data_IF_619165301447
#
_entry.id   IF_619165301447
#
_cell.length_a   1.000
_cell.length_b   1.000
_cell.length_c   1.000
_cell.angle_alpha   90.00
_cell.angle_beta   90.00
_cell.angle_gamma   90.00
#
_symmetry.space_group_name_H-M   'P 1'
#
loop_
_entity.id
_entity.type
_entity.pdbx_description
1 polymer ?
#
# COMPACT_ATOMS: atom_id res chain seq x y z
N UNK A 1 -47.99 -27.24 61.48
CA UNK A 1 -46.61 -25.89 61.51
C UNK A 1 -45.98 -26.57 62.21
N UNK A 2 -44.75 -25.96 61.74
CA UNK A 2 -42.94 -25.99 61.90
C UNK A 2 -42.90 -27.95 61.97
N UNK A 3 -42.65 -28.32 60.79
CA UNK A 3 -41.30 -29.49 60.60
C UNK A 3 -39.67 -28.87 60.09
N UNK A 4 -38.91 -28.52 61.08
CA UNK A 4 -37.44 -28.41 60.22
C UNK A 4 -36.69 -30.02 59.95
N UNK A 5 -36.44 -29.61 58.79
CA UNK A 5 -35.28 -30.46 58.76
C UNK A 5 -34.12 -29.64 58.39
N UNK A 6 -32.56 -30.36 59.11
CA UNK A 6 -31.51 -30.10 58.75
C UNK A 6 -30.76 -29.69 57.74
N UNK A 7 -29.54 -28.27 58.46
CA UNK A 7 -29.07 -28.32 57.43
C UNK A 7 -27.75 -29.03 56.92
N UNK A 8 -27.60 -29.08 56.00
CA UNK A 8 -26.35 -30.17 54.73
C UNK A 8 -25.67 -29.09 54.14
N UNK A 9 -24.43 -29.03 55.09
CA UNK A 9 -22.61 -28.34 54.44
C UNK A 9 -22.83 -29.07 52.80
N UNK A 10 -23.13 -28.07 51.67
CA UNK A 10 -22.65 -27.94 50.38
C UNK A 10 -20.99 -27.56 50.60
N UNK A 11 -19.76 -28.19 50.58
CA UNK A 11 -18.82 -27.77 49.88
C UNK A 11 -18.84 -27.55 48.91
N UNK A 12 -18.12 -26.02 49.31
CA UNK A 12 -17.80 -25.52 47.58
C UNK A 12 -16.34 -25.71 47.40
N UNK A 13 -16.47 -26.54 46.01
CA UNK A 13 -15.85 -26.93 45.12
C UNK A 13 -14.98 -25.34 44.82
N UNK A 14 -13.35 -25.60 44.85
CA UNK A 14 -12.52 -24.24 44.28
C UNK A 14 -11.81 -24.94 43.32
N UNK A 15 -13.08 -24.71 42.18
CA UNK A 15 -11.92 -24.77 40.97
C UNK A 15 -12.94 -24.57 39.67
N UNK A 16 -13.79 -23.36 39.97
CA UNK A 16 -14.30 -23.02 38.72
C UNK A 16 -13.20 -21.78 38.59
N UNK A 17 -11.77 -22.07 38.02
CA UNK A 17 -11.23 -21.08 37.67
C UNK A 17 -11.65 -20.84 36.28
N UNK A 18 -12.62 -19.79 36.07
CA UNK A 18 -12.90 -19.50 34.36
C UNK A 18 -11.55 -19.28 33.57
N UNK A 19 -11.23 -20.43 33.07
CA UNK A 19 -10.45 -20.05 31.79
C UNK A 19 -10.52 -19.54 30.58
N UNK A 20 -10.72 -18.24 30.70
CA UNK A 20 -10.87 -17.48 29.32
C UNK A 20 -10.50 -18.22 28.34
N UNK A 21 -10.49 -18.46 27.44
CA UNK A 21 -10.02 -19.13 26.46
C UNK A 21 -8.69 -18.60 26.33
N UNK A 22 -7.29 -18.86 25.85
CA UNK A 22 -5.98 -18.29 25.70
C UNK A 22 -6.80 -17.29 24.49
N UNK A 23 -5.98 -15.77 25.04
CA UNK A 23 -6.72 -14.52 23.89
C UNK A 23 -5.25 -15.19 22.92
N UNK A 24 -5.36 -15.85 21.56
CA UNK A 24 -5.24 -16.12 20.52
C UNK A 24 -4.28 -14.55 19.98
N UNK A 25 -2.68 -14.74 20.40
CA UNK A 25 -2.48 -13.73 20.50
C UNK A 25 -2.59 -12.86 18.80
N UNK A 26 -3.78 -12.11 18.97
CA UNK A 26 -4.04 -11.07 17.67
C UNK A 26 -2.87 -10.59 16.60
N UNK A 27 -3.04 -12.26 15.48
CA UNK A 27 -1.66 -11.63 15.35
C UNK A 27 -2.50 -11.01 13.67
N UNK A 28 -1.56 -10.30 12.94
CA UNK A 28 -1.89 -9.19 11.50
C UNK A 28 -2.05 -10.58 10.41
N UNK A 29 -3.01 -10.56 9.79
CA UNK A 29 -3.09 -11.23 8.38
C UNK A 29 -1.92 -11.89 7.84
N UNK A 30 -0.61 -12.34 7.38
CA UNK A 30 -0.05 -12.94 6.61
C UNK A 30 -0.25 -13.50 5.27
N UNK A 31 -1.02 -14.34 4.82
CA UNK A 31 -1.73 -15.04 3.75
C UNK A 31 -1.37 -14.30 2.59
N UNK A 32 -1.83 -12.97 2.67
CA UNK A 32 -2.13 -12.04 1.39
C UNK A 32 -0.78 -11.34 0.81
N UNK A 33 0.00 -11.36 2.03
CA UNK A 33 1.41 -11.13 1.78
C UNK A 33 2.41 -11.71 1.10
N UNK A 34 1.99 -13.70 1.25
CA UNK A 34 3.08 -14.56 0.99
C UNK A 34 4.14 -14.20 1.76
N UNK A 35 4.32 -14.13 2.88
CA UNK A 35 5.02 -14.33 3.93
C UNK A 35 4.81 -15.08 5.45
N UNK A 36 5.82 -15.59 6.01
CA UNK A 36 5.54 -16.62 6.65
C UNK A 36 4.63 -15.96 7.58
N UNK A 37 3.86 -17.09 8.54
CA UNK A 37 2.79 -16.97 9.50
C UNK A 37 3.35 -16.34 10.71
N UNK A 38 4.43 -16.58 10.87
CA UNK A 38 5.58 -15.91 12.21
C UNK A 38 5.94 -14.46 11.79
N UNK A 39 6.01 -13.73 10.39
CA UNK A 39 6.58 -12.54 9.82
C UNK A 39 6.48 -11.54 10.79
N UNK A 40 5.79 -11.54 11.99
CA UNK A 40 5.04 -10.27 12.76
C UNK A 40 5.93 -10.45 14.35
N UNK A 41 6.23 -11.99 14.26
CA UNK A 41 7.32 -12.44 16.01
C UNK A 41 8.18 -11.41 16.09
N UNK A 42 9.35 -10.83 14.84
CA UNK A 42 9.90 -9.79 15.02
C UNK A 42 9.54 -9.08 15.40
N UNK A 43 10.35 -7.66 16.09
CA UNK A 43 10.16 -6.26 16.43
C UNK A 43 10.42 -5.38 15.05
N UNK A 44 11.32 -5.75 14.17
CA UNK A 44 11.61 -5.40 13.16
C UNK A 44 10.98 -5.11 12.23
N UNK A 45 9.86 -6.41 11.77
CA UNK A 45 9.04 -6.72 11.05
C UNK A 45 7.92 -5.49 11.35
N UNK A 46 7.41 -5.87 12.50
CA UNK A 46 6.64 -4.92 13.13
C UNK A 46 6.26 -3.32 13.60
N UNK A 47 8.01 -2.94 13.51
CA UNK A 47 8.17 -1.48 13.21
C UNK A 47 7.91 -0.92 11.99
N UNK A 48 8.50 -1.91 10.83
CA UNK A 48 7.92 -1.80 9.08
C UNK A 48 6.83 -1.75 8.96
N UNK A 49 5.68 -2.42 9.25
CA UNK A 49 4.51 -2.07 9.38
C UNK A 49 3.69 -1.13 10.20
N UNK A 50 4.35 -0.83 11.44
CA UNK A 50 3.83 0.56 11.64
C UNK A 50 4.20 1.56 10.83
N UNK A 51 5.68 2.07 10.26
CA UNK A 51 5.78 3.10 9.70
C UNK A 51 4.84 3.15 8.30
N UNK A 52 3.89 2.28 8.00
CA UNK A 52 3.34 2.38 6.79
C UNK A 52 1.76 3.39 7.39
N UNK A 53 1.49 2.99 8.17
CA UNK A 53 0.52 3.81 8.95
C UNK A 53 0.31 5.27 8.83
N UNK A 54 1.74 5.84 9.11
CA UNK A 54 2.19 7.59 9.55
C UNK A 54 3.13 8.23 8.90
N UNK A 55 3.60 8.03 7.17
CA UNK A 55 4.63 8.12 6.89
C UNK A 55 4.53 9.67 6.01
N UNK A 56 5.43 10.33 6.49
CA UNK A 56 5.47 11.43 7.11
C UNK A 56 5.54 12.40 5.70
N UNK A 57 5.77 11.98 4.30
CA UNK A 57 5.83 12.50 3.35
C UNK A 57 3.95 12.22 2.68
N UNK A 58 3.10 11.52 2.80
CA UNK A 58 2.21 10.97 2.23
C UNK A 58 0.67 12.16 2.88
N UNK A 59 0.77 12.30 2.09
CA UNK A 59 -1.38 12.68 2.86
C UNK A 59 -1.47 10.99 3.47
N UNK A 60 -2.56 11.74 4.70
CA UNK A 60 -3.42 10.59 5.14
C UNK A 60 -3.99 9.34 4.30
N UNK A 61 -5.02 9.64 3.59
CA UNK A 61 -5.80 9.27 2.28
C UNK A 61 -4.91 7.82 2.12
N UNK A 62 -3.68 8.26 0.93
CA UNK A 62 -2.83 7.21 0.54
C UNK A 62 -2.11 6.53 1.31
N UNK A 63 -1.71 7.09 2.15
CA UNK A 63 -0.84 5.96 3.60
C UNK A 63 -1.87 4.82 4.03
N UNK A 64 -3.08 5.34 4.42
CA UNK A 64 -4.58 4.66 5.11
C UNK A 64 -4.68 4.04 4.53
N UNK A 65 -4.81 3.97 2.59
CA UNK A 65 -5.01 2.65 2.30
C UNK A 65 -3.86 1.67 1.75
N UNK A 66 -2.58 2.63 1.70
CA UNK A 66 -1.79 1.47 2.23
C UNK A 66 -1.37 0.28 2.92
N UNK A 67 -1.83 1.19 4.06
CA UNK A 67 -1.65 0.44 5.51
C UNK A 67 -3.40 -0.90 5.76
N UNK A 68 -4.32 -0.30 5.27
CA UNK A 68 -5.51 -1.40 4.97
C UNK A 68 -4.75 -2.20 4.17
N UNK A 69 -3.94 -1.97 3.11
CA UNK A 69 -3.64 -3.44 2.21
C UNK A 69 -2.53 -4.42 3.06
N UNK A 70 -1.69 -3.71 4.28
CA UNK A 70 -0.95 -4.65 5.06
C UNK A 70 -2.21 -5.12 5.44
N UNK A 71 -3.21 -4.37 6.01
CA UNK A 71 -3.95 -5.34 7.15
C UNK A 71 -5.24 -5.94 6.43
N UNK A 72 -5.08 -6.18 5.26
CA UNK A 72 -6.05 -7.09 4.53
C UNK A 72 -7.64 -6.57 4.90
N UNK A 73 -7.44 -4.77 4.83
CA UNK A 73 -8.80 -4.18 5.06
C UNK A 73 -9.35 -4.07 3.52
N UNK A 74 -8.64 -3.32 2.52
CA UNK A 74 -9.43 -3.04 1.32
C UNK A 74 -10.12 -4.21 0.65
N UNK A 75 -11.46 -3.83 0.18
CA UNK A 75 -12.18 -4.89 -0.45
C UNK A 75 -11.99 -4.64 -1.71
N UNK A 76 -12.15 -5.53 -1.86
CA UNK A 76 -11.78 -5.67 -3.91
C UNK A 76 -13.17 -6.72 -3.72
N UNK A 77 -13.19 -6.71 -5.53
CA UNK A 77 -14.57 -7.73 -6.36
C UNK A 77 -14.78 -8.74 -5.60
N UNK A 78 -13.56 -9.54 -5.38
CA UNK A 78 -13.99 -10.53 -4.92
C UNK A 78 -14.76 -10.98 -3.75
N UNK A 79 -14.44 -9.86 -2.56
CA UNK A 79 -15.33 -9.84 -1.54
C UNK A 79 -16.29 -9.45 -1.12
N UNK A 80 -16.53 -8.63 -2.50
CA UNK A 80 -18.20 -8.27 -2.53
C UNK A 80 -19.37 -9.45 -3.05
N UNK A 81 -19.81 -10.22 -2.02
CA UNK A 81 -21.10 -10.78 -2.01
C UNK A 81 -22.05 -11.03 -2.65
N UNK A 82 -22.63 -9.94 -2.51
CA UNK A 82 -23.78 -9.29 -3.30
C UNK A 82 -23.52 -9.18 -5.36
N UNK A 83 -22.22 -9.11 -5.75
CA UNK A 83 -21.99 -9.46 -6.64
C UNK A 83 -21.81 -10.79 -7.14
N UNK A 84 -22.35 -11.08 -8.50
CA UNK A 84 -22.03 -12.51 -9.01
C UNK A 84 -21.07 -13.21 -9.06
N UNK A 85 -21.14 -14.49 -8.84
CA UNK A 85 -19.84 -15.16 -9.44
C UNK A 85 -19.02 -14.78 -10.48
N UNK A 86 -19.36 -14.33 -11.72
CA UNK A 86 -18.81 -14.37 -13.29
C UNK A 86 -18.46 -12.59 -12.85
N UNK A 87 -18.50 -11.83 -12.05
CA UNK A 87 -18.02 -10.61 -11.86
C UNK A 87 -17.50 -10.05 -10.84
N UNK A 88 -17.00 -11.35 -9.92
CA UNK A 88 -16.40 -11.58 -9.21
C UNK A 88 -14.78 -11.56 -9.44
N UNK A 89 -14.42 -12.13 -10.54
CA UNK A 89 -13.40 -12.11 -11.29
C UNK A 89 -12.79 -10.24 -11.33
N UNK A 90 -11.43 -10.38 -11.76
CA UNK A 90 -10.29 -9.14 -12.02
C UNK A 90 -11.67 -8.28 -13.22
N UNK A 91 -11.62 -6.88 -13.40
CA UNK A 91 -12.08 -6.27 -14.22
C UNK A 91 -11.22 -6.25 -15.62
N UNK A 92 -9.88 -6.59 -15.77
CA UNK A 92 -9.61 -6.68 -16.95
C UNK A 92 -8.91 -7.37 -17.41
N UNK A 93 -9.11 -9.15 -17.02
CA UNK A 93 -8.24 -9.95 -16.89
C UNK A 93 -9.55 -11.31 -16.78
N UNK A 94 -9.28 -12.61 -17.01
CA UNK A 94 -10.39 -13.47 -16.45
C UNK A 94 -9.86 -14.03 -15.10
N UNK A 95 -8.94 -13.67 -14.56
CA UNK A 95 -8.23 -13.58 -13.34
C UNK A 95 -8.96 -14.09 -11.65
N UNK A 96 -9.09 -14.30 -11.32
CA UNK A 96 -9.14 -14.20 -9.54
C UNK A 96 -8.82 -13.00 -9.20
N UNK A 97 -9.76 -11.72 -8.17
CA UNK A 97 -9.18 -10.47 -7.76
C UNK A 97 -8.85 -10.80 -6.34
N UNK A 98 -7.10 -11.45 -6.06
CA UNK A 98 -6.58 -11.38 -5.20
C UNK A 98 -6.03 -9.61 -4.93
N UNK A 99 -5.66 -9.59 -3.83
CA UNK A 99 -4.41 -8.24 -3.70
C UNK A 99 -3.38 -8.71 -4.30
N UNK A 100 -2.64 -9.91 -4.74
CA UNK A 100 -1.44 -9.87 -5.50
C UNK A 100 -1.52 -9.50 -6.67
N UNK A 101 -2.88 -10.14 -7.29
CA UNK A 101 -3.24 -9.73 -8.40
C UNK A 101 -3.65 -8.32 -9.11
N UNK A 102 -4.50 -7.65 -8.02
CA UNK A 102 -5.06 -6.11 -8.08
C UNK A 102 -3.98 -5.33 -8.24
N UNK A 103 -2.87 -5.72 -7.53
CA UNK A 103 -1.91 -4.77 -7.12
C UNK A 103 -0.69 -4.86 -7.74
N UNK A 104 -0.15 -6.14 -8.12
CA UNK A 104 0.72 -6.52 -8.64
C UNK A 104 0.98 -6.94 -9.87
N UNK A 105 0.05 -8.06 -10.16
CA UNK A 105 0.86 -9.44 -11.47
C UNK A 105 -0.50 -8.76 -12.66
N UNK A 106 -1.83 -8.17 -12.23
CA UNK A 106 -2.86 -7.66 -12.94
C UNK A 106 -2.04 -7.20 -14.15
N UNK A 107 -2.31 -7.85 -15.29
CA UNK A 107 -1.53 -6.55 -16.85
C UNK A 107 -2.34 -5.08 -17.03
N UNK A 108 -3.34 -5.16 -16.58
CA UNK A 108 -3.65 -2.93 -16.22
C UNK A 108 -2.51 -2.89 -15.91
N UNK A 109 -2.32 -2.99 -14.19
CA UNK A 109 -1.51 -2.35 -13.14
C UNK A 109 0.05 -2.44 -14.11
N UNK A 110 0.87 -3.99 -14.27
CA UNK A 110 1.77 -3.23 -15.27
C UNK A 110 2.15 -2.51 -15.98
N UNK A 111 1.01 -2.58 -17.16
CA UNK A 111 1.14 -1.10 -17.83
C UNK A 111 1.13 -0.04 -17.42
N UNK A 112 0.67 0.42 -16.16
CA UNK A 112 0.53 1.43 -15.12
C UNK A 112 1.80 1.63 -14.90
N UNK A 113 2.89 0.68 -14.18
CA UNK A 113 3.97 0.69 -13.49
C UNK A 113 4.93 1.02 -14.75
N UNK A 114 4.67 0.30 -15.98
CA UNK A 114 5.73 0.30 -17.52
C UNK A 114 5.50 1.55 -17.82
N UNK A 115 4.67 2.17 -17.84
CA UNK A 115 4.26 3.84 -18.27
C UNK A 115 5.38 4.89 -17.15
N UNK A 116 4.80 4.37 -16.10
CA UNK A 116 6.50 5.72 -14.74
C UNK A 116 7.72 5.36 -14.97
N UNK A 117 7.71 3.43 -15.43
CA UNK A 117 9.00 2.67 -15.65
C UNK A 117 10.03 3.70 -16.91
N UNK A 118 9.27 4.12 -17.14
CA UNK A 118 9.82 5.19 -18.70
C UNK A 118 10.64 6.17 -17.94
N UNK A 119 10.29 6.72 -16.85
CA UNK A 119 10.92 7.52 -16.16
C UNK A 119 12.14 7.42 -15.24
N UNK A 120 11.77 6.49 -14.26
CA UNK A 120 12.84 5.93 -13.30
C UNK A 120 13.81 4.90 -14.00
N UNK A 121 13.57 4.38 -15.17
CA UNK A 121 14.37 3.18 -15.99
C UNK A 121 16.01 3.88 -16.23
N UNK A 122 16.40 5.38 -16.30
CA UNK A 122 17.29 5.72 -16.36
C UNK A 122 18.22 6.13 -14.67
N UNK A 123 17.14 5.91 -13.49
CA UNK A 123 17.98 5.56 -12.33
C UNK A 123 18.23 4.29 -11.91
N UNK A 124 18.11 3.22 -12.68
CA UNK A 124 18.22 1.54 -12.73
C UNK A 124 17.49 1.04 -11.85
N UNK A 125 15.91 1.86 -12.03
CA UNK A 125 14.96 1.34 -10.78
C UNK A 125 14.50 -0.22 -11.02
N UNK A 126 14.76 -0.98 -10.33
CA UNK A 126 14.01 -2.68 -10.74
C UNK A 126 13.15 -2.36 -9.43
N UNK A 127 11.55 -2.75 -10.23
CA UNK A 127 10.21 -3.01 -8.65
C UNK A 127 10.36 -4.43 -8.50
N UNK A 128 9.89 -4.21 -7.46
CA UNK A 128 9.18 -5.62 -6.73
C UNK A 128 8.81 -6.45 -7.30
N UNK A 129 8.31 -7.49 -6.67
CA UNK A 129 7.48 -8.74 -8.31
C UNK A 129 6.43 -9.38 -7.06
N UNK A 130 6.46 -8.87 -5.48
CA UNK A 130 6.02 -9.17 -4.59
C UNK A 130 4.98 -8.64 -3.93
N UNK A 131 4.08 -8.58 -3.62
CA UNK A 131 2.85 -7.54 -2.45
C UNK A 131 4.01 -7.16 -1.48
N UNK A 132 4.46 -8.18 -0.59
CA UNK A 132 5.34 -7.99 0.54
C UNK A 132 6.37 -6.85 0.27
N UNK A 133 7.02 -7.37 -0.98
CA UNK A 133 8.52 -6.27 -1.52
C UNK A 133 8.13 -4.84 -1.91
N UNK A 134 6.86 -4.78 -2.53
CA UNK A 134 6.00 -3.52 -2.52
C UNK A 134 6.09 -2.68 -1.79
N UNK A 135 5.64 -3.66 -0.41
CA UNK A 135 5.34 -2.91 1.07
C UNK A 135 6.37 -2.44 2.25
N UNK A 136 7.37 -3.39 1.97
CA UNK A 136 8.60 -3.30 2.82
C UNK A 136 10.22 -3.37 1.72
N UNK A 137 10.61 -3.42 1.16
CA UNK A 137 11.50 -3.03 0.35
C UNK A 137 11.86 -1.66 -0.56
N UNK A 138 12.72 -1.04 -0.21
CA UNK A 138 12.61 0.37 -1.00
C UNK A 138 13.64 -0.33 -2.65
N UNK A 139 13.05 -0.17 -4.23
CA UNK A 139 13.80 -0.71 -5.53
C UNK A 139 14.84 -0.21 -5.29
N UNK A 140 15.75 -1.16 -5.93
CA UNK A 140 17.67 -0.99 -5.96
C UNK A 140 17.16 0.17 -7.10
N UNK A 141 18.66 1.00 -7.27
CA UNK A 141 18.94 1.97 -7.92
C UNK A 141 19.93 1.71 -8.51
N UNK A 142 20.81 2.24 -9.37
CA UNK A 142 22.73 2.23 -10.16
C UNK A 142 23.25 3.12 -9.04
N UNK A 143 22.87 3.73 -8.20
CA UNK A 143 23.94 4.48 -7.38
C UNK A 143 23.09 4.55 -5.67
N UNK A 144 23.76 4.93 -4.95
CA UNK A 144 23.80 5.11 -3.76
C UNK A 144 22.79 6.59 -3.65
N UNK A 145 23.09 7.42 -4.12
CA UNK A 145 22.36 8.53 -4.27
C UNK A 145 21.04 8.69 -4.93
N UNK A 146 21.17 8.10 -5.90
CA UNK A 146 19.27 7.53 -6.52
C UNK A 146 18.94 7.08 -5.18
N UNK A 147 19.76 5.82 -4.74
CA UNK A 147 19.29 4.85 -3.51
C UNK A 147 17.83 6.06 -2.70
N UNK A 148 19.06 6.79 -1.72
CA UNK A 148 18.30 7.74 -1.03
C UNK A 148 17.36 8.41 -1.24
N UNK A 149 17.26 9.20 -2.62
CA UNK A 149 16.03 9.87 -2.87
C UNK A 149 14.87 9.04 -3.55
N UNK A 150 15.32 7.50 -3.93
CA UNK A 150 14.57 6.82 -4.25
C UNK A 150 13.63 6.14 -2.81
N UNK A 151 14.32 6.17 -1.58
CA UNK A 151 13.82 6.00 -0.25
C UNK A 151 12.34 7.36 0.09
N UNK A 152 12.77 8.39 -0.62
CA UNK A 152 11.43 9.04 0.09
C UNK A 152 10.13 9.40 -1.43
N UNK A 153 10.98 8.90 -2.21
CA UNK A 153 10.24 8.90 -3.49
C UNK A 153 9.23 7.90 -3.60
N UNK A 154 9.66 6.43 -3.18
CA UNK A 154 8.94 5.21 -3.11
C UNK A 154 7.56 4.80 -2.75
N UNK A 155 7.34 4.90 -1.50
CA UNK A 155 6.28 5.15 -0.33
C UNK A 155 5.44 5.79 -1.21
N UNK A 156 5.70 7.13 -1.65
CA UNK A 156 5.27 8.35 -2.55
C UNK A 156 4.35 7.52 -3.50
N UNK A 157 4.74 6.97 -4.49
CA UNK A 157 4.33 6.53 -5.62
C UNK A 157 3.95 5.76 -5.77
N UNK A 158 4.80 4.07 -4.87
CA UNK A 158 3.19 3.43 -4.63
C UNK A 158 1.93 3.48 -4.34
N UNK A 159 1.82 4.49 -2.99
CA UNK A 159 0.74 4.46 -2.65
C UNK A 159 -0.59 5.10 -3.58
N UNK A 160 0.23 6.15 -4.22
CA UNK A 160 -0.20 6.58 -5.19
C UNK A 160 -0.70 5.62 -6.72
N UNK A 161 -0.07 5.04 -6.42
CA UNK A 161 -0.24 4.12 -7.73
C UNK A 161 -1.75 3.24 -7.48
N UNK A 162 -1.06 2.17 -6.36
CA UNK A 162 -1.87 1.58 -6.16
C UNK A 162 -3.22 2.08 -6.02
N UNK A 163 -3.55 3.09 -4.94
CA UNK A 163 -4.60 4.13 -4.61
C UNK A 163 -5.69 4.26 -6.00
N UNK A 164 -4.91 4.65 -7.03
CA UNK A 164 -5.43 4.77 -8.17
C UNK A 164 -5.97 3.95 -8.48
N UNK A 165 -5.34 2.61 -9.03
CA UNK A 165 -5.51 1.41 -9.60
C UNK A 165 -6.90 0.97 -8.59
N UNK A 166 -6.55 0.85 -6.88
CA UNK A 166 -7.91 0.00 -6.53
C UNK A 166 -9.52 1.30 -7.14
N UNK A 167 -8.74 2.42 -6.92
CA UNK A 167 -10.52 3.42 -7.40
C UNK A 167 -10.94 3.13 -8.96
N UNK A 168 -10.10 3.02 -9.29
CA UNK A 168 -11.01 2.89 -11.25
C UNK A 168 -11.14 1.55 -10.64
N UNK A 169 -10.67 0.47 -10.41
CA UNK A 169 -11.21 -0.91 -9.91
C UNK A 169 -12.88 -0.68 -9.48
N UNK A 170 -13.43 -0.15 -8.34
CA UNK A 170 -14.07 -0.17 -7.50
C UNK A 170 -15.50 1.50 -7.81
N UNK A 171 -14.32 2.34 -8.66
CA UNK A 171 -15.62 3.04 -9.47
C UNK A 171 -16.15 2.20 -10.69
N UNK A 172 -15.45 1.32 -11.33
CA UNK A 172 -16.45 0.52 -12.00
C UNK A 172 -17.74 -0.70 -11.37
N UNK A 173 -16.97 -0.82 -10.28
CA UNK A 173 -18.12 -1.53 -9.78
C UNK A 173 -19.32 -0.93 -9.32
N UNK A 174 -19.57 0.06 -8.91
CA UNK A 174 -20.51 1.08 -8.01
C UNK A 174 -21.16 2.33 -8.72
N UNK A 175 -20.21 2.63 -10.16
CA UNK A 175 -20.73 3.31 -11.01
C UNK A 175 -20.02 2.79 -12.61
N UNK A 176 -20.78 1.95 -13.25
CA UNK A 176 -21.19 1.09 -14.68
C UNK A 176 -20.93 2.55 -16.01
N UNK A 177 -21.23 3.34 -15.63
CA UNK A 177 -21.66 4.29 -16.45
C UNK A 177 -19.67 4.86 -16.78
N UNK A 178 -18.71 4.58 -15.63
CA UNK A 178 -18.05 5.55 -15.49
C UNK A 178 -17.19 4.76 -16.77
N UNK A 179 -16.09 5.77 -17.67
CA UNK A 179 -15.55 4.75 -18.73
C UNK A 179 -13.99 4.62 -17.98
N UNK A 180 -14.06 3.10 -18.64
CA UNK A 180 -12.79 2.52 -18.21
C UNK A 180 -11.48 3.13 -18.78
N UNK A 181 -10.59 4.03 -17.52
CA UNK A 181 -10.06 4.78 -17.89
C UNK A 181 -8.51 3.93 -18.68
N UNK A 182 -7.69 4.37 -19.29
CA UNK A 182 -6.21 3.52 -19.69
C UNK A 182 -5.22 3.32 -18.59
N UNK A 183 -4.00 2.91 -18.73
CA UNK A 183 -3.32 2.29 -17.80
C UNK A 183 -2.22 3.58 -17.76
N UNK A 184 -1.99 4.08 -18.86
CA UNK A 184 -1.57 5.88 -19.02
C UNK A 184 -2.23 6.84 -18.02
N UNK A 185 -3.83 7.06 -18.06
CA UNK A 185 -4.75 7.81 -17.34
C UNK A 185 -4.09 7.76 -15.91
N UNK A 186 -3.99 6.48 -15.85
CA UNK A 186 -3.88 6.11 -14.43
C UNK A 186 -2.77 6.74 -13.76
N UNK A 187 -1.10 5.96 -14.67
CA UNK A 187 0.02 6.18 -14.39
C UNK A 187 0.25 8.00 -14.40
N UNK A 188 -0.71 8.93 -15.33
CA UNK A 188 -0.51 10.24 -15.54
C UNK A 188 -0.77 10.94 -13.53
N UNK A 189 -2.01 10.65 -13.35
CA UNK A 189 -2.77 10.80 -12.44
C UNK A 189 -2.13 10.47 -10.93
N UNK A 190 -1.60 9.09 -11.07
CA UNK A 190 -0.56 8.81 -9.62
C UNK A 190 0.65 9.49 -9.92
N UNK A 191 1.06 9.74 -10.89
CA UNK A 191 2.20 11.02 -11.02
C UNK A 191 2.23 12.06 -10.16
N UNK A 192 1.21 13.25 -11.12
CA UNK A 192 0.62 14.50 -10.47
C UNK A 192 0.37 14.31 -8.99
N UNK A 193 -0.53 13.36 -8.57
CA UNK A 193 -0.99 13.33 -7.17
C UNK A 193 0.68 13.32 -6.81
N UNK A 194 2.02 12.00 -7.03
CA UNK A 194 3.11 12.22 -6.51
C UNK A 194 4.06 13.19 -6.46
N UNK A 195 4.14 14.28 -7.14
CA UNK A 195 4.33 15.57 -7.31
C UNK A 195 3.68 16.87 -6.30
N UNK A 196 2.66 16.15 -5.89
CA UNK A 196 2.22 17.56 -5.12
C UNK A 196 2.39 16.77 -3.49
N UNK A 197 2.82 15.53 -3.69
CA UNK A 197 2.75 15.13 -2.01
C UNK A 197 4.44 15.39 -1.90
N UNK A 198 5.38 15.16 -3.28
CA UNK A 198 6.39 15.65 -2.87
C UNK A 198 6.58 17.48 -2.80
N UNK A 199 5.97 17.88 -3.56
CA UNK A 199 6.06 19.52 -3.40
C UNK A 199 6.13 19.71 -1.81
N UNK A 200 4.88 19.10 -1.38
CA UNK A 200 4.75 19.71 0.06
C UNK A 200 5.63 19.25 1.04
N UNK A 201 6.09 18.07 0.87
CA UNK A 201 7.30 17.58 1.76
C UNK A 201 8.46 18.67 1.10
N UNK A 202 8.55 19.09 0.16
CA UNK A 202 9.69 19.94 -0.18
C UNK A 202 9.80 21.26 0.56
N UNK A 203 8.67 21.97 0.82
CA UNK A 203 8.09 22.89 1.03
C UNK A 203 8.38 22.66 2.56
N UNK A 204 7.87 22.02 3.28
CA UNK A 204 8.07 21.46 4.64
C UNK A 204 9.51 21.14 5.53
N UNK A 205 9.72 20.17 4.64
CA UNK A 205 11.76 19.73 4.79
C UNK A 205 12.33 20.12 3.36
N UNK A 206 12.85 21.14 3.54
CA UNK A 206 13.75 21.99 2.45
C UNK A 206 15.40 20.89 2.59
N UNK A 207 15.07 19.60 1.92
CA UNK A 207 16.07 18.58 2.19
C UNK A 207 16.81 19.01 0.33
N UNK A 208 18.37 19.24 -0.26
CA UNK A 208 18.87 19.70 -1.02
C UNK A 208 18.97 18.30 -2.00
N UNK A 209 18.22 17.35 -1.35
CA UNK A 209 18.80 15.72 -2.32
C UNK A 209 17.91 15.66 -3.17
N UNK A 210 16.52 16.04 -3.72
CA UNK A 210 15.37 15.69 -4.42
C UNK A 210 15.78 16.54 -5.20
N UNK A 211 16.01 17.36 -6.00
CA UNK A 211 16.65 18.14 -6.65
C UNK A 211 17.72 17.81 -7.27
N UNK A 212 18.89 17.14 -6.62
CA UNK A 212 20.26 16.93 -7.47
C UNK A 212 19.69 15.43 -7.90
N UNK A 213 19.02 14.65 -7.61
CA UNK A 213 18.66 13.09 -8.15
C UNK A 213 18.19 14.20 -9.40
N UNK A 214 16.95 14.35 -9.89
CA UNK A 214 16.28 14.88 -11.21
C UNK A 214 16.92 16.22 -11.89
N UNK A 215 17.84 16.58 -11.70
CA UNK A 215 18.32 17.66 -12.64
C UNK A 215 19.42 16.81 -13.71
N UNK A 216 19.90 15.43 -14.11
CA UNK A 216 20.88 14.87 -14.49
C UNK A 216 19.91 13.93 -15.24
N UNK A 217 18.98 13.81 -16.15
CA UNK A 217 18.58 12.75 -16.69
C UNK A 217 17.37 13.22 -17.97
N UNK A 218 18.73 13.13 -19.06
CA UNK A 218 17.80 13.46 -20.42
C UNK A 218 17.10 12.59 -21.02
N UNK A 219 16.18 12.60 -20.29
CA UNK A 219 14.63 11.79 -20.86
C UNK A 219 13.09 12.61 -20.97
N UNK A 220 12.74 11.84 -21.69
CA UNK A 220 11.49 11.90 -22.60
C UNK A 220 10.47 12.80 -21.66
N UNK A 221 10.19 14.40 -22.33
CA UNK A 221 9.82 15.73 -22.04
C UNK A 221 8.46 15.36 -21.11
N UNK A 222 7.30 14.18 -21.01
CA UNK A 222 6.16 14.46 -20.58
C UNK A 222 5.85 14.28 -19.12
N UNK A 223 6.31 13.02 -18.87
CA UNK A 223 6.11 12.10 -17.61
C UNK A 223 7.24 12.85 -16.43
N UNK A 224 8.10 13.41 -16.71
CA UNK A 224 9.34 14.40 -15.84
C UNK A 224 8.54 15.46 -15.82
N UNK A 225 7.54 16.26 -16.37
CA UNK A 225 7.19 17.35 -16.41
C UNK A 225 5.83 17.60 -15.11
N UNK A 226 5.07 15.73 -14.83
CA UNK A 226 4.33 15.67 -14.16
C UNK A 226 4.80 14.29 -12.74
N UNK A 227 6.15 14.27 -12.27
CA UNK A 227 6.53 13.79 -11.47
C UNK A 227 7.30 14.64 -10.88
N UNK A 228 8.03 15.48 -11.57
CA UNK A 228 9.17 16.24 -10.59
C UNK A 228 8.67 17.60 -10.51
N UNK A 229 8.58 17.80 -9.14
CA UNK A 229 7.64 19.32 -8.80
C UNK A 229 9.06 20.65 -9.70
N UNK A 230 8.06 21.32 -10.28
CA UNK A 230 8.95 22.93 -10.66
C UNK A 230 10.18 23.35 -9.21
N UNK A 231 9.34 23.11 -8.31
CA UNK A 231 10.47 24.05 -7.48
C UNK A 231 12.08 23.12 -6.86
N UNK A 232 11.80 22.03 -7.59
CA UNK A 232 13.05 20.98 -7.48
C UNK A 232 13.76 21.44 -8.99
N UNK A 233 13.33 22.41 -9.92
CA UNK A 233 14.26 22.69 -11.01
C UNK A 233 14.89 23.90 -10.88
N UNK A 234 14.64 24.75 -10.02
CA UNK A 234 14.76 25.71 -9.26
C UNK A 234 16.88 25.91 -9.16
N UNK A 235 17.50 26.47 -9.54
CA UNK A 235 18.81 26.74 -9.39
C UNK A 235 18.87 26.73 -7.45
N UNK A 236 19.39 26.11 -6.71
CA UNK A 236 19.48 26.88 -5.22
C UNK A 236 19.70 27.95 -5.18
N UNK A 237 19.09 28.68 -4.01
CA UNK A 237 19.36 30.58 -3.80
C UNK A 237 20.71 30.42 -3.41
N UNK A 238 20.91 31.54 -3.83
CA UNK A 238 22.97 31.88 -4.00
C UNK A 238 23.34 32.09 -2.69
#
# INVERSE_FOLDING_TARGET
MAGSPAQRDEAVDPDDSGRSPPRTAFQLPTRHLDVDGDFYATPTAVASAAELRLPDAILPKYADFVYQVMLRAVKLRAHLHWLDRADQACLFCPEHETYRHCLVDCDFIKDVWSTLHAVTAPLGVVLPTTLSGYLYSTPKTASNMHRAAFHYLWPVLRACVWFNVWRVRNDRVFHTDFPLQSPWTIAVKAARVAQMHLHHSLVQIPGRWLSVAFSGSSLNTIPRQHLVPRIALLPPPA
#
